data_IF_188192407356
#
_entry.id   IF_188192407356
#
_cell.length_a   1.000
_cell.length_b   1.000
_cell.length_c   1.000
_cell.angle_alpha   90.00
_cell.angle_beta   90.00
_cell.angle_gamma   90.00
#
_symmetry.space_group_name_H-M   'P 1'
#
loop_
_entity.id
_entity.type
_entity.pdbx_description
1 polymer ?
#
# COMPACT_ATOMS: atom_id res chain seq x y z
N UNK A 1 13.95 7.96 10.94
CA UNK A 1 12.63 8.36 10.10
C UNK A 1 13.50 9.99 9.52
N UNK A 2 13.04 9.52 7.76
CA UNK A 2 13.67 10.48 7.09
C UNK A 2 12.10 11.47 7.12
N UNK A 3 12.52 13.03 7.48
CA UNK A 3 11.53 13.84 6.93
C UNK A 3 11.83 14.97 6.23
N UNK A 4 10.76 14.99 5.60
CA UNK A 4 11.08 16.09 4.24
C UNK A 4 10.58 17.85 4.84
N UNK A 5 11.22 18.74 5.05
CA UNK A 5 10.42 20.02 5.99
C UNK A 5 10.82 20.99 4.23
N UNK A 6 9.63 21.50 4.43
CA UNK A 6 9.39 22.94 3.05
C UNK A 6 9.16 23.88 3.81
N UNK A 7 9.79 25.06 3.01
CA UNK A 7 9.41 26.24 3.55
C UNK A 7 8.18 27.04 2.77
N UNK A 8 6.88 27.23 3.01
CA UNK A 8 5.98 27.87 2.23
C UNK A 8 6.18 28.85 1.99
N UNK A 9 6.54 29.63 2.81
CA UNK A 9 7.08 31.47 3.04
C UNK A 9 5.46 31.79 3.16
N UNK A 10 5.09 33.21 2.93
CA UNK A 10 3.78 33.84 3.55
C UNK A 10 2.67 33.68 2.36
N UNK A 11 1.59 32.76 2.99
CA UNK A 11 0.20 32.35 2.43
C UNK A 11 -0.91 33.13 3.38
N UNK A 12 -0.95 34.14 2.57
CA UNK A 12 -2.11 35.18 2.46
C UNK A 12 -3.46 34.73 2.58
N UNK A 13 -4.11 34.96 3.88
CA UNK A 13 -6.02 34.37 3.42
C UNK A 13 -6.60 35.25 2.41
N UNK A 14 -7.26 34.27 1.72
CA UNK A 14 -7.74 32.81 1.71
C UNK A 14 -6.46 31.78 0.91
N UNK A 15 -5.25 32.04 0.97
CA UNK A 15 -4.77 31.30 -0.01
C UNK A 15 -4.30 29.71 0.06
N UNK A 16 -3.87 29.20 -1.01
CA UNK A 16 -3.52 28.07 -0.41
C UNK A 16 -1.98 27.51 -1.58
N UNK A 17 -1.48 26.38 -0.67
CA UNK A 17 -0.05 26.00 -1.15
C UNK A 17 0.19 24.78 -1.47
N UNK A 18 0.57 23.93 -2.66
CA UNK A 18 0.61 22.58 -2.85
C UNK A 18 2.44 22.24 -2.91
N UNK A 19 2.76 21.35 -1.85
CA UNK A 19 4.02 20.37 -2.17
C UNK A 19 3.33 19.17 -2.27
N UNK A 20 4.46 19.01 -4.01
CA UNK A 20 4.36 17.67 -4.54
C UNK A 20 5.30 16.92 -4.07
N UNK A 21 5.59 15.29 -3.34
CA UNK A 21 7.04 14.53 -2.83
C UNK A 21 6.41 13.25 -3.69
N UNK A 22 7.08 12.99 -4.56
CA UNK A 22 6.53 11.86 -4.97
C UNK A 22 8.26 10.51 -4.70
N UNK A 23 7.65 9.34 -4.31
CA UNK A 23 8.40 8.69 -3.49
C UNK A 23 8.02 7.39 -4.50
N UNK A 24 9.26 6.22 -4.49
CA UNK A 24 9.26 4.56 -4.40
C UNK A 24 8.97 3.84 -3.27
N UNK A 25 8.00 3.38 -2.99
CA UNK A 25 8.39 2.76 -1.37
C UNK A 25 9.15 0.97 -2.34
N UNK A 26 9.88 1.13 -1.18
CA UNK A 26 10.65 0.04 -1.47
C UNK A 26 10.20 -1.33 -0.75
N UNK A 27 9.47 -1.24 0.79
CA UNK A 27 8.55 -2.25 1.40
C UNK A 27 7.39 -2.88 1.05
N UNK A 28 6.79 -4.08 0.80
CA UNK A 28 5.68 -4.53 0.58
C UNK A 28 4.77 -4.12 1.51
N UNK A 29 3.53 -4.01 1.44
CA UNK A 29 2.25 -3.86 2.63
C UNK A 29 2.06 -2.60 2.63
N UNK A 30 1.21 -2.33 3.95
CA UNK A 30 0.70 -1.03 4.29
C UNK A 30 1.62 -0.31 4.31
N UNK A 31 1.89 1.08 4.32
CA UNK A 31 2.86 1.97 4.10
C UNK A 31 1.62 3.53 4.92
N UNK A 32 2.10 4.13 5.99
CA UNK A 32 1.16 5.27 6.21
C UNK A 32 2.24 6.17 6.44
N UNK A 33 1.80 7.78 5.50
CA UNK A 33 2.68 9.22 5.76
C UNK A 33 1.80 10.15 6.20
N UNK A 34 2.50 11.18 7.05
CA UNK A 34 2.21 11.91 8.10
C UNK A 34 2.51 13.20 7.37
N UNK A 35 1.40 13.81 7.26
CA UNK A 35 2.09 15.52 6.97
C UNK A 35 1.60 16.30 7.82
N UNK A 36 2.48 17.25 8.29
CA UNK A 36 1.94 18.32 9.24
C UNK A 36 2.37 19.73 8.78
N UNK A 37 1.14 20.39 9.40
CA UNK A 37 1.92 22.00 8.86
C UNK A 37 1.70 22.93 10.09
N UNK A 38 2.61 24.04 10.24
CA UNK A 38 2.52 24.76 11.31
C UNK A 38 3.05 26.33 10.64
N UNK A 39 2.53 27.41 11.25
CA UNK A 39 2.42 28.50 11.17
C UNK A 39 3.14 29.61 12.38
N UNK A 40 3.04 30.54 11.84
CA UNK A 40 3.69 31.93 12.94
C UNK A 40 2.43 32.47 13.62
N UNK A 41 1.39 32.08 13.18
CA UNK A 41 0.23 32.82 14.26
C UNK A 41 -0.17 31.82 14.76
N UNK A 42 -1.05 31.94 16.01
CA UNK A 42 -2.01 31.09 16.85
C UNK A 42 -2.93 30.72 16.46
N UNK A 43 -3.05 29.38 16.21
CA UNK A 43 -3.93 28.46 15.61
C UNK A 43 -5.11 27.99 16.91
N UNK A 44 -6.47 28.01 16.81
CA UNK A 44 -7.28 27.96 17.88
C UNK A 44 -7.78 26.46 18.05
N UNK A 45 -7.49 26.06 16.83
CA UNK A 45 -7.31 24.43 16.93
C UNK A 45 -6.08 23.70 15.75
N UNK A 46 -5.54 23.25 16.87
CA UNK A 46 -3.70 22.48 16.59
C UNK A 46 -4.45 20.99 15.88
N UNK A 47 -5.12 20.67 16.36
CA UNK A 47 -5.43 19.06 16.29
C UNK A 47 -5.87 18.77 14.45
N UNK A 48 -5.94 19.89 13.43
CA UNK A 48 -6.49 19.36 12.26
C UNK A 48 -4.99 19.88 11.68
N UNK A 49 -3.75 20.17 11.81
CA UNK A 49 -2.82 20.44 11.01
C UNK A 49 -1.94 19.47 11.23
N UNK A 50 -2.35 18.40 10.97
CA UNK A 50 -1.75 16.93 10.74
C UNK A 50 -3.09 16.47 10.39
N UNK A 51 -2.28 15.81 8.87
CA UNK A 51 -3.23 14.33 8.10
C UNK A 51 -2.10 12.95 7.55
N UNK A 52 -3.23 11.53 7.96
CA UNK A 52 -2.82 11.04 7.09
C UNK A 52 -2.85 10.40 6.57
N UNK A 53 -2.09 9.59 5.51
CA UNK A 53 -2.68 8.78 3.93
C UNK A 53 -1.98 7.36 4.03
N UNK A 54 -2.49 6.36 3.95
CA UNK A 54 -2.59 4.89 3.74
C UNK A 54 -2.11 4.87 2.38
N UNK A 55 -1.13 4.06 2.29
CA UNK A 55 -1.13 3.48 0.94
C UNK A 55 -0.97 1.71 1.17
N UNK A 56 -0.84 0.84 0.25
CA UNK A 56 -0.52 -0.59 0.00
C UNK A 56 0.32 -0.63 -1.18
N UNK A 57 1.74 -1.34 -0.62
CA UNK A 57 2.41 -1.38 -1.56
C UNK A 57 2.63 -2.71 -2.07
N UNK A 58 2.05 -3.08 -3.53
CA UNK A 58 2.01 -4.86 -3.79
C UNK A 58 0.81 -5.21 -2.97
N UNK A 59 0.16 -6.41 -3.71
CA UNK A 59 -1.01 -7.21 -2.98
C UNK A 59 -0.82 -7.95 -2.16
N UNK A 60 -0.97 -7.51 -0.76
CA UNK A 60 -0.86 -8.49 0.46
C UNK A 60 -1.81 -9.78 0.99
N UNK A 61 -2.15 -9.90 -0.26
CA UNK A 61 -3.56 -10.92 -0.21
C UNK A 61 -3.26 -12.00 -1.86
N UNK A 62 -2.51 -11.64 -2.61
CA UNK A 62 -1.87 -12.56 -3.79
C UNK A 62 -0.89 -13.91 -2.99
N UNK A 63 -1.76 -14.51 -2.76
CA UNK A 63 -1.71 -16.03 -3.68
C UNK A 63 -1.99 -16.09 -4.74
N UNK A 64 -0.76 -15.97 -5.98
CA UNK A 64 -1.60 -15.75 -7.28
C UNK A 64 -2.65 -17.11 -7.41
N UNK A 65 -4.17 -16.56 -7.65
CA UNK A 65 -4.87 -17.65 -8.27
C UNK A 65 -3.91 -17.87 -9.53
N UNK A 66 -3.91 -19.88 -9.52
CA UNK A 66 -3.08 -20.42 -10.49
C UNK A 66 -4.21 -20.25 -11.67
N UNK A 67 -3.55 -19.22 -12.29
CA UNK A 67 -4.50 -18.90 -13.98
C UNK A 67 -4.71 -20.05 -14.29
N UNK A 68 -6.11 -19.95 -15.24
CA UNK A 68 -6.98 -21.18 -15.74
C UNK A 68 -6.22 -22.16 -16.55
N UNK A 69 -4.42 -21.91 -16.67
CA UNK A 69 -3.71 -23.15 -17.37
C UNK A 69 -2.79 -23.57 -15.81
N UNK A 70 -2.37 -22.67 -15.05
CA UNK A 70 -2.08 -23.19 -13.55
C UNK A 70 -2.98 -24.11 -12.70
N UNK A 71 -4.31 -23.61 -12.75
CA UNK A 71 -5.27 -24.73 -12.30
C UNK A 71 -5.39 -25.67 -12.78
N UNK A 72 -5.31 -25.81 -14.01
CA UNK A 72 -6.04 -26.90 -15.16
C UNK A 72 -5.05 -28.01 -14.51
N UNK A 73 -3.51 -27.63 -14.58
CA UNK A 73 -2.32 -28.52 -14.31
C UNK A 73 -2.43 -29.03 -12.80
N UNK A 74 -2.68 -28.77 -11.95
CA UNK A 74 -3.03 -29.24 -10.73
C UNK A 74 -4.26 -29.85 -10.62
N UNK A 75 -5.39 -29.94 -11.39
CA UNK A 75 -6.57 -30.43 -11.67
C UNK A 75 -5.82 -31.79 -11.80
N UNK A 76 -5.18 -31.70 -13.17
CA UNK A 76 -4.62 -33.02 -13.66
C UNK A 76 -3.52 -33.74 -13.28
N UNK A 77 -2.84 -33.06 -12.09
CA UNK A 77 -2.19 -34.00 -11.46
C UNK A 77 -2.77 -34.56 -10.33
N UNK A 78 -3.79 -33.71 -10.00
CA UNK A 78 -4.56 -34.59 -8.39
C UNK A 78 -5.15 -35.81 -9.17
N UNK A 79 -5.89 -35.89 -10.35
CA UNK A 79 -6.54 -36.61 -10.64
C UNK A 79 -5.53 -37.84 -11.18
N UNK A 80 -4.66 -37.87 -11.75
CA UNK A 80 -3.57 -38.57 -12.44
C UNK A 80 -2.93 -39.12 -10.45
N UNK A 81 -2.71 -38.77 -9.61
CA UNK A 81 -2.82 -38.79 -8.17
C UNK A 81 -3.34 -40.07 -7.48
N UNK A 82 -4.71 -39.50 -8.01
CA UNK A 82 -6.14 -40.35 -7.42
C UNK A 82 -6.05 -41.59 -8.17
N UNK A 83 -5.80 -41.66 -9.42
CA UNK A 83 -5.78 -42.71 -10.34
C UNK A 83 -4.43 -43.59 -9.70
N UNK A 84 -3.84 -43.28 -9.63
CA UNK A 84 -2.39 -44.03 -8.88
C UNK A 84 -2.33 -44.50 -8.06
N UNK A 85 -3.02 -44.13 -6.85
CA UNK A 85 -3.27 -44.46 -5.13
C UNK A 85 -4.19 -45.68 -5.57
N UNK A 86 -5.32 -45.46 -6.49
CA UNK A 86 -6.65 -46.65 -6.41
C UNK A 86 -5.99 -47.67 -7.28
N UNK A 87 -4.83 -47.65 -8.00
CA UNK A 87 -4.09 -48.60 -8.43
C UNK A 87 -3.60 -49.08 -7.65
N UNK A 88 -2.82 -49.01 -7.15
CA UNK A 88 -1.65 -49.56 -5.93
C UNK A 88 -2.70 -50.07 -4.72
N UNK A 89 -3.70 -50.18 -4.81
CA UNK A 89 -4.63 -50.83 -4.08
C UNK A 89 -5.18 -52.21 -4.14
N UNK A 90 -5.60 -52.45 -5.49
CA UNK A 90 -5.46 -53.93 -6.31
C UNK A 90 -4.16 -54.75 -6.25
#
# INVERSE_FOLDING_TARGET
>A
MSNITCNLGNINFPGTATVTIVVQPIQLGQISNTGSVSGSFVDLDPSNNSSTANAQNGNPEAIPLLGLPGAAVLIILLLVLGVLLVSKRL
#
